data_IF_663435885494
#
_entry.id   IF_663435885494
#
_cell.length_a   1.000
_cell.length_b   1.000
_cell.length_c   1.000
_cell.angle_alpha   90.00
_cell.angle_beta   90.00
_cell.angle_gamma   90.00
#
_symmetry.space_group_name_H-M   'P 1'
#
loop_
_entity.id
_entity.type
_entity.pdbx_description
1 polymer ?
#
# COMPACT_ATOMS: atom_id res chain seq x y z
N UNK A 1 -29.52 -11.98 -15.18
CA UNK A 1 -30.67 -12.77 -13.85
C UNK A 1 -30.01 -13.06 -13.09
N UNK A 2 -29.80 -12.53 -11.71
CA UNK A 2 -29.13 -12.73 -10.60
C UNK A 2 -30.62 -13.49 -9.48
N UNK A 3 -30.49 -14.77 -9.34
CA UNK A 3 -31.48 -15.38 -8.50
C UNK A 3 -31.74 -14.09 -7.32
N UNK A 4 -33.06 -14.27 -7.05
CA UNK A 4 -34.08 -13.84 -5.79
C UNK A 4 -33.57 -14.68 -4.64
N UNK A 5 -32.85 -14.61 -4.27
CA UNK A 5 -32.41 -15.13 -2.45
C UNK A 5 -32.04 -13.95 -1.69
N UNK A 6 -32.95 -12.58 -1.57
CA UNK A 6 -33.23 -12.41 -0.51
C UNK A 6 -33.39 -13.28 0.55
N UNK A 7 -31.85 -13.76 1.25
CA UNK A 7 -31.79 -14.16 3.14
C UNK A 7 -32.11 -13.08 3.88
N UNK A 8 -33.74 -13.02 4.36
CA UNK A 8 -34.22 -12.20 4.94
C UNK A 8 -33.21 -11.84 6.48
N UNK A 9 -32.50 -10.23 6.10
CA UNK A 9 -31.77 -9.93 7.10
C UNK A 9 -32.24 -9.89 8.04
N UNK A 10 -32.27 -10.52 9.55
CA UNK A 10 -32.83 -10.61 10.51
C UNK A 10 -32.32 -9.59 11.69
N UNK A 11 -32.89 -8.53 12.43
CA UNK A 11 -32.80 -7.83 13.38
C UNK A 11 -32.28 -6.97 12.66
N UNK A 12 -32.12 -6.03 12.05
CA UNK A 12 -31.85 -4.85 11.07
C UNK A 12 -32.37 -3.88 12.75
N UNK A 13 -31.30 -3.18 12.70
CA UNK A 13 -31.55 -1.92 13.88
C UNK A 13 -31.42 -0.71 13.35
N UNK A 14 -30.08 -0.72 12.55
CA UNK A 14 -30.33 0.69 11.67
C UNK A 14 -29.92 -0.19 9.74
N UNK A 15 -30.33 1.14 9.62
CA UNK A 15 -29.82 0.95 7.99
C UNK A 15 -29.86 2.37 7.22
N UNK A 16 -29.41 2.81 6.29
CA UNK A 16 -29.09 3.45 4.96
C UNK A 16 -29.27 2.63 3.40
N UNK A 17 -30.16 3.38 2.70
CA UNK A 17 -30.24 2.91 1.18
C UNK A 17 -29.88 3.97 0.17
N UNK A 18 -29.82 3.45 -1.05
CA UNK A 18 -30.18 4.39 -2.24
C UNK A 18 -30.89 4.78 -2.43
N UNK A 19 -30.85 5.89 -3.41
CA UNK A 19 -32.31 6.39 -4.39
C UNK A 19 -33.05 5.47 -4.84
N UNK A 20 -32.74 4.04 -5.17
CA UNK A 20 -33.81 3.40 -5.72
C UNK A 20 -34.59 2.67 -4.62
N UNK A 21 -34.03 2.70 -3.17
CA UNK A 21 -34.55 2.05 -1.71
C UNK A 21 -33.65 0.84 -1.90
N UNK A 22 -32.97 -0.06 -2.11
CA UNK A 22 -32.09 -0.93 -1.89
C UNK A 22 -30.78 -0.55 -0.71
N UNK A 23 -30.98 -1.46 0.26
CA UNK A 23 -30.37 -1.40 1.65
C UNK A 23 -28.92 -1.37 0.65
N UNK A 24 -28.05 0.26 1.50
CA UNK A 24 -26.94 0.61 1.15
C UNK A 24 -25.53 -0.03 2.49
N UNK A 25 -26.41 0.04 3.66
CA UNK A 25 -25.43 -1.32 4.63
C UNK A 25 -26.65 -1.24 5.54
N UNK A 26 -26.29 -1.87 6.75
CA UNK A 26 -27.21 -2.44 7.75
C UNK A 26 -26.08 -2.85 8.96
N UNK A 27 -26.89 -2.26 10.50
CA UNK A 27 -26.60 -3.19 11.93
C UNK A 27 -27.57 -3.98 11.80
N UNK A 28 -27.22 -5.03 12.58
CA UNK A 28 -27.87 -6.70 13.02
C UNK A 28 -27.98 -6.71 14.28
N UNK A 29 -28.70 -7.27 15.01
CA UNK A 29 -28.60 -7.37 16.20
C UNK A 29 -28.88 -9.29 16.65
N UNK A 30 -29.39 -9.90 15.14
CA UNK A 30 -29.14 -11.27 15.44
C UNK A 30 -28.46 -12.05 13.98
N UNK A 31 -27.81 -13.24 14.47
CA UNK A 31 -27.05 -14.10 14.04
C UNK A 31 -27.91 -14.23 12.65
N UNK A 32 -27.57 -13.86 11.28
CA UNK A 32 -27.47 -13.96 10.24
C UNK A 32 -25.90 -14.94 9.49
N UNK A 33 -26.89 -15.98 8.39
CA UNK A 33 -25.95 -16.29 7.56
C UNK A 33 -26.26 -16.19 6.10
N UNK A 34 -24.76 -15.75 5.81
CA UNK A 34 -24.58 -15.15 4.43
C UNK A 34 -23.65 -16.54 3.54
N UNK A 35 -24.34 -16.75 2.76
CA UNK A 35 -24.06 -17.86 1.87
C UNK A 35 -22.98 -17.00 0.70
N UNK A 36 -21.72 -17.21 0.56
CA UNK A 36 -20.69 -16.97 -0.82
C UNK A 36 -19.94 -18.23 -0.72
N UNK A 37 -19.06 -17.81 -2.13
CA UNK A 37 -18.39 -18.88 -2.39
C UNK A 37 -17.14 -19.62 -1.95
N UNK A 38 -17.14 -18.36 -0.57
CA UNK A 38 -16.12 -18.49 0.22
C UNK A 38 -16.68 -19.51 1.69
N UNK A 39 -17.78 -20.24 1.46
CA UNK A 39 -18.69 -20.69 2.59
C UNK A 39 -19.82 -19.45 3.40
N UNK A 40 -20.23 -20.24 4.54
CA UNK A 40 -21.42 -19.54 5.30
C UNK A 40 -20.50 -18.31 6.26
N UNK A 41 -20.67 -16.71 5.90
CA UNK A 41 -20.33 -15.95 6.50
C UNK A 41 -21.60 -15.43 7.57
N UNK A 42 -20.95 -14.84 8.69
CA UNK A 42 -21.88 -14.87 10.28
C UNK A 42 -21.35 -13.12 10.17
N UNK A 43 -22.00 -12.18 9.93
CA UNK A 43 -21.75 -11.64 10.25
C UNK A 43 -22.20 -10.80 11.74
N UNK A 44 -21.26 -9.59 11.94
CA UNK A 44 -21.55 -9.32 13.75
C UNK A 44 -22.77 -8.62 13.70
N UNK A 45 -23.36 -9.18 14.99
CA UNK A 45 -24.48 -8.79 15.42
C UNK A 45 -23.89 -8.90 17.04
N UNK A 46 -23.00 -8.96 17.64
CA UNK A 46 -23.22 -8.78 19.09
C UNK A 46 -22.90 -7.86 19.63
N UNK A 47 -22.83 -6.80 20.84
CA UNK A 47 -22.64 -5.47 20.83
C UNK A 47 -21.20 -5.03 21.15
N UNK A 48 -21.18 -3.11 20.87
CA UNK A 48 -19.33 -3.44 20.58
C UNK A 48 -18.83 -3.20 22.05
N UNK A 49 -17.62 -3.64 21.67
CA UNK A 49 -16.75 -3.31 23.07
C UNK A 49 -15.01 -3.00 23.11
N UNK A 50 -14.78 -3.04 24.35
CA UNK A 50 -13.49 -2.34 23.78
C UNK A 50 -12.53 -2.18 22.94
N UNK A 51 -12.83 -2.93 21.86
CA UNK A 51 -11.61 -3.42 20.48
C UNK A 51 -13.24 -3.61 19.28
N UNK A 52 -14.21 -4.41 19.45
CA UNK A 52 -15.02 -4.10 18.44
C UNK A 52 -15.74 -2.85 18.35
N UNK A 53 -15.73 -2.33 16.47
CA UNK A 53 -15.92 -1.19 16.17
C UNK A 53 -17.61 -0.82 16.12
N UNK A 54 -18.32 -0.16 16.65
CA UNK A 54 -19.50 -0.41 16.29
C UNK A 54 -20.18 0.21 15.08
N UNK A 55 -19.70 -0.41 14.12
CA UNK A 55 -19.65 -0.23 12.76
C UNK A 55 -20.83 -1.14 11.88
N UNK A 56 -20.98 -0.60 10.82
CA UNK A 56 -21.78 -1.86 9.74
C UNK A 56 -21.67 -3.20 9.77
N UNK A 57 -22.25 -3.94 9.79
CA UNK A 57 -22.37 -5.69 9.81
C UNK A 57 -22.39 -5.86 8.35
N UNK A 58 -23.07 -5.17 7.49
CA UNK A 58 -23.43 -5.59 5.81
C UNK A 58 -23.46 -4.18 5.77
N UNK A 59 -22.69 -4.09 3.92
CA UNK A 59 -22.35 -2.89 2.94
C UNK A 59 -23.25 -4.06 1.65
N UNK A 60 -23.71 -3.31 0.98
CA UNK A 60 -24.20 -3.88 -0.76
C UNK A 60 -23.95 -2.64 -1.47
N UNK A 61 -23.75 -3.71 -2.41
CA UNK A 61 -23.51 -2.36 -3.81
C UNK A 61 -25.17 -1.84 -4.24
N UNK A 62 -25.19 -0.78 -5.19
CA UNK A 62 -26.72 -0.48 -5.50
C UNK A 62 -27.78 -1.88 -6.50
N UNK A 63 -26.95 -3.05 -7.28
CA UNK A 63 -27.41 -3.79 -7.51
C UNK A 63 -27.52 -4.74 -6.19
N UNK A 64 -27.49 -4.71 -5.76
CA UNK A 64 -28.15 -6.16 -4.29
C UNK A 64 -26.64 -6.85 -3.82
N UNK A 65 -25.87 -6.55 -4.56
CA UNK A 65 -24.48 -7.73 -4.09
C UNK A 65 -23.89 -6.93 -3.07
N UNK A 66 -23.58 -8.59 -2.37
CA UNK A 66 -22.70 -8.05 -1.29
C UNK A 66 -21.38 -7.12 -1.43
N UNK A 67 -20.95 -5.78 -0.71
CA UNK A 67 -19.90 -5.22 -0.75
C UNK A 67 -19.01 -5.43 0.44
N UNK A 68 -19.54 -5.45 1.44
CA UNK A 68 -19.08 -6.13 2.58
C UNK A 68 -19.28 -6.52 3.82
N UNK A 69 -18.63 -7.67 4.25
CA UNK A 69 -18.83 -8.04 5.73
C UNK A 69 -17.92 -8.01 7.00
N UNK A 70 -18.26 -7.40 8.04
CA UNK A 70 -17.72 -7.47 9.36
C UNK A 70 -18.20 -8.64 9.63
N UNK A 71 -17.39 -9.25 10.50
CA UNK A 71 -17.53 -10.91 10.72
C UNK A 71 -17.81 -10.56 12.46
N UNK A 72 -19.00 -11.85 12.66
CA UNK A 72 -18.99 -11.69 14.23
C UNK A 72 -17.56 -12.76 15.10
N UNK A 73 -17.33 -13.22 13.97
CA UNK A 73 -15.64 -13.92 14.50
C UNK A 73 -14.61 -14.33 13.90
N UNK A 74 -14.15 -14.57 14.03
CA UNK A 74 -12.43 -14.73 12.89
C UNK A 74 -13.06 -16.17 12.14
N UNK A 75 -12.76 -15.77 10.93
CA UNK A 75 -13.32 -16.91 9.94
C UNK A 75 -12.22 -17.40 9.64
N UNK A 76 -11.95 -18.70 8.37
CA UNK A 76 -11.00 -19.19 8.13
C UNK A 76 -11.77 -19.23 6.28
N UNK A 77 -10.96 -18.59 5.85
CA UNK A 77 -11.17 -18.19 4.21
C UNK A 77 -9.88 -18.69 3.54
N UNK A 78 -10.34 -20.15 2.54
CA UNK A 78 -9.94 -20.03 1.79
C UNK A 78 -9.50 -19.26 0.51
N UNK A 79 -8.33 -18.94 -0.01
CA UNK A 79 -7.83 -17.84 -1.30
C UNK A 79 -6.90 -18.73 -2.00
N UNK A 80 -6.72 -17.28 -3.16
CA UNK A 80 -5.50 -18.54 -4.38
C UNK A 80 -4.14 -17.73 -3.69
N UNK A 81 -3.67 -17.58 -2.36
CA UNK A 81 -2.20 -17.59 -1.73
C UNK A 81 -2.79 -18.48 -0.15
N UNK A 82 -3.67 -19.36 -0.10
CA UNK A 82 -3.95 -20.36 1.32
C UNK A 82 -4.84 -20.01 1.98
N UNK A 83 -5.06 -20.62 3.24
CA UNK A 83 -5.88 -20.45 4.29
C UNK A 83 -5.65 -19.04 5.58
N UNK A 84 -6.55 -18.11 5.10
CA UNK A 84 -6.29 -17.20 5.89
C UNK A 84 -7.65 -16.67 6.76
N UNK A 85 -7.17 -16.12 7.79
CA UNK A 85 -8.52 -15.96 8.83
C UNK A 85 -8.82 -14.22 8.86
N UNK A 86 -9.58 -13.74 8.64
CA UNK A 86 -10.54 -12.92 8.65
C UNK A 86 -11.50 -12.23 9.74
N UNK A 87 -11.86 -11.39 9.83
CA UNK A 87 -12.64 -10.25 10.61
C UNK A 87 -13.66 -9.40 9.76
N UNK A 88 -12.82 -9.14 8.39
CA UNK A 88 -13.66 -8.61 7.75
C UNK A 88 -13.45 -8.63 6.45
N UNK A 89 -14.15 -8.43 5.25
CA UNK A 89 -13.90 -9.22 4.14
C UNK A 89 -14.63 -8.22 3.19
N UNK A 90 -13.89 -7.58 1.93
CA UNK A 90 -14.73 -7.10 1.39
C UNK A 90 -14.79 -7.88 -0.26
N UNK A 91 -15.88 -7.56 -1.31
CA UNK A 91 -15.87 -8.14 -2.17
C UNK A 91 -16.55 -7.00 -3.56
N UNK A 92 -15.98 -7.83 -4.63
CA UNK A 92 -15.99 -6.85 -5.81
C UNK A 92 -17.58 -7.29 -6.12
N UNK A 93 -18.12 -6.72 -7.35
CA UNK A 93 -19.89 -7.06 -7.61
C UNK A 93 -20.39 -7.81 -8.29
N UNK A 94 -18.94 -8.90 -8.51
CA UNK A 94 -19.05 -10.56 -8.90
C UNK A 94 -18.84 -11.46 -7.91
N UNK A 95 -18.68 -10.83 -6.41
CA UNK A 95 -19.05 -11.57 -5.19
C UNK A 95 -17.54 -12.49 -5.12
N UNK A 96 -16.68 -12.16 -5.60
CA UNK A 96 -15.41 -12.19 -5.51
C UNK A 96 -14.67 -11.16 -4.66
N UNK A 97 -13.47 -12.05 -3.68
CA UNK A 97 -13.35 -11.30 -2.82
C UNK A 97 -12.23 -10.00 -3.12
N UNK A 98 -12.70 -8.58 -2.89
CA UNK A 98 -11.43 -7.74 -3.32
C UNK A 98 -10.71 -7.49 -2.34
N UNK A 99 -10.86 -7.61 -0.55
CA UNK A 99 -10.14 -7.73 -0.14
C UNK A 99 -10.62 -8.44 1.34
N UNK A 100 -9.58 -8.50 2.08
CA UNK A 100 -9.52 -9.62 3.45
C UNK A 100 -8.68 -8.78 4.30
N UNK A 101 -9.18 -8.55 5.56
CA UNK A 101 -8.54 -8.25 6.86
C UNK A 101 -8.49 -9.18 8.00
N UNK A 102 -7.18 -9.67 8.55
CA UNK A 102 -7.06 -10.38 9.44
C UNK A 102 -7.91 -10.06 10.96
N UNK A 103 -7.70 -9.17 11.25
CA UNK A 103 -8.00 -8.48 12.29
C UNK A 103 -8.30 -6.71 11.73
N UNK A 104 -10.17 -6.53 12.52
CA UNK A 104 -10.92 -5.31 12.18
C UNK A 104 -11.09 -4.35 13.69
N UNK A 105 -10.16 -4.37 14.98
CA UNK A 105 -10.47 -3.66 15.84
C UNK A 105 -10.37 -2.70 15.50
N UNK A 106 -10.86 -1.44 16.57
CA UNK A 106 -10.52 -0.04 16.63
C UNK A 106 -9.44 0.12 17.09
N UNK A 107 -8.87 1.08 16.96
CA UNK A 107 -7.66 1.70 17.95
C UNK A 107 -7.60 2.96 18.32
N UNK A 108 -7.94 2.89 19.74
CA UNK A 108 -8.22 4.33 20.52
C UNK A 108 -9.28 3.60 21.60
N UNK A 109 -9.49 4.26 22.64
CA UNK A 109 -10.54 3.88 23.40
C UNK A 109 -10.11 2.93 24.56
N UNK A 110 -8.89 2.88 24.98
CA UNK A 110 -8.22 1.91 25.72
C UNK A 110 -7.72 0.67 24.80
N UNK A 111 -8.07 0.45 23.76
CA UNK A 111 -7.16 -0.40 22.85
C UNK A 111 -6.14 0.24 22.27
N UNK A 112 -4.56 -0.38 21.94
CA UNK A 112 -3.63 0.40 21.59
C UNK A 112 -3.55 -0.59 20.15
N UNK A 113 -2.32 0.06 19.29
CA UNK A 113 -2.19 -0.75 18.19
C UNK A 113 -1.07 -1.94 18.29
N UNK A 114 -0.50 -1.77 19.70
CA UNK A 114 0.06 -2.90 19.86
C UNK A 114 -0.57 -4.10 20.99
N UNK A 115 -1.34 -3.72 20.99
CA UNK A 115 -2.59 -4.53 21.71
C UNK A 115 -3.42 -5.50 20.54
N UNK A 116 -3.55 -4.94 19.55
CA UNK A 116 -3.95 -5.19 18.28
C UNK A 116 -2.73 -6.40 17.38
N UNK A 117 -1.51 -5.72 17.56
CA UNK A 117 -0.28 -6.45 17.09
C UNK A 117 -0.43 -8.12 18.03
N UNK A 118 -0.66 -8.35 19.31
CA UNK A 118 -0.56 -9.13 19.63
C UNK A 118 -1.68 -10.20 19.39
N UNK A 119 -2.93 -10.33 19.51
CA UNK A 119 -3.79 -10.48 18.59
C UNK A 119 -3.99 -11.62 17.07
N UNK A 120 -2.70 -10.36 16.30
CA UNK A 120 -2.54 -10.69 14.87
C UNK A 120 -1.64 -11.69 14.63
N UNK A 121 -2.10 -12.63 13.96
CA UNK A 121 -1.39 -13.79 13.45
C UNK A 121 0.30 -13.95 12.74
N UNK A 122 0.96 -14.69 12.58
CA UNK A 122 2.11 -14.66 11.79
C UNK A 122 1.35 -15.07 10.34
N UNK A 123 1.62 -14.99 8.96
CA UNK A 123 1.48 -15.94 8.30
C UNK A 123 2.73 -16.08 7.54
N UNK A 124 2.84 -17.52 6.88
CA UNK A 124 4.02 -18.02 5.86
C UNK A 124 3.29 -17.72 4.55
N UNK A 125 4.32 -17.16 3.76
CA UNK A 125 3.78 -16.91 2.81
C UNK A 125 5.37 -16.97 1.62
N UNK A 126 4.78 -17.56 -0.04
CA UNK A 126 5.61 -17.90 -0.84
C UNK A 126 5.30 -17.49 -1.99
N UNK A 127 6.68 -16.54 -2.34
CA UNK A 127 6.25 -16.45 -3.64
C UNK A 127 7.46 -16.36 -4.67
N UNK A 128 7.40 -16.25 -6.30
CA UNK A 128 8.25 -16.55 -6.93
C UNK A 128 9.66 -15.39 -6.30
N UNK A 129 9.60 -14.51 -6.08
CA UNK A 129 10.27 -12.98 -5.04
C UNK A 129 10.65 -13.30 -3.51
N UNK A 130 10.36 -14.10 -3.07
CA UNK A 130 11.07 -14.79 -1.89
C UNK A 130 9.63 -15.25 -0.81
N UNK A 131 10.37 -16.17 0.10
CA UNK A 131 9.44 -16.68 1.31
C UNK A 131 9.67 -15.79 2.62
N UNK A 132 8.97 -15.38 3.01
CA UNK A 132 8.76 -14.74 4.63
C UNK A 132 7.33 -14.84 5.35
N UNK A 133 7.66 -14.69 6.80
CA UNK A 133 6.71 -14.88 7.64
C UNK A 133 6.60 -13.43 8.78
N UNK A 134 5.06 -12.96 8.26
CA UNK A 134 4.77 -11.66 8.37
C UNK A 134 3.50 -12.09 9.11
N UNK A 135 3.02 -10.62 9.78
CA UNK A 135 1.65 -10.47 10.50
C UNK A 135 1.26 -8.88 9.03
N UNK A 136 0.08 -9.14 8.95
CA UNK A 136 -0.64 -8.15 7.41
C UNK A 136 -1.49 -7.30 8.30
N UNK A 137 -1.78 -6.37 7.45
CA UNK A 137 -3.07 -5.35 7.50
C UNK A 137 -4.15 -6.15 7.11
N UNK A 138 -3.58 -6.48 5.58
CA UNK A 138 -4.55 -7.15 5.10
C UNK A 138 -3.88 -7.35 3.56
N UNK A 139 -4.72 -7.98 2.49
CA UNK A 139 -4.79 -8.72 1.21
C UNK A 139 -5.46 -8.00 0.23
N UNK A 140 -5.59 -7.31 -1.09
CA UNK A 140 -6.60 -6.79 -1.98
C UNK A 140 -6.66 -7.77 -3.04
N UNK A 141 -7.19 -8.26 -3.25
CA UNK A 141 -7.23 -9.02 -4.39
C UNK A 141 -7.95 -8.77 -6.24
N UNK A 142 -7.35 -9.21 -7.07
CA UNK A 142 -8.27 -8.05 -7.98
C UNK A 142 -9.69 -9.31 -8.41
N UNK A 143 -10.27 -8.84 -9.55
CA UNK A 143 -11.34 -9.70 -9.84
C UNK A 143 -11.83 -11.30 -10.49
N UNK A 144 -10.05 -11.00 -10.86
CA UNK A 144 -10.04 -12.82 -11.24
C UNK A 144 -9.61 -13.58 -10.12
N UNK A 145 -9.64 -12.97 -9.17
CA UNK A 145 -8.97 -14.06 -7.64
C UNK A 145 -7.53 -13.92 -7.21
N UNK A 146 -6.37 -13.55 -8.19
CA UNK A 146 -5.18 -12.88 -8.01
C UNK A 146 -5.01 -11.86 -7.17
N UNK A 147 -3.90 -12.30 -6.04
CA UNK A 147 -3.32 -11.56 -5.28
C UNK A 147 -3.24 -10.00 -6.07
N UNK A 148 -3.57 -8.83 -5.68
CA UNK A 148 -2.87 -7.77 -5.99
C UNK A 148 -2.17 -6.77 -5.21
N UNK A 149 -2.45 -7.20 -3.72
CA UNK A 149 -1.51 -6.23 -3.03
C UNK A 149 -1.30 -7.17 -1.79
N UNK A 150 -0.37 -6.90 -0.61
CA UNK A 150 -0.20 -7.33 0.60
C UNK A 150 0.42 -6.08 1.32
N UNK A 151 -0.37 -5.76 2.99
CA UNK A 151 -0.34 -4.88 3.08
C UNK A 151 0.20 -5.33 4.84
N UNK A 152 1.56 -4.95 4.78
CA UNK A 152 2.15 -5.51 5.98
C UNK A 152 1.81 -4.51 7.75
N UNK A 153 1.64 -5.33 8.62
CA UNK A 153 1.77 -4.67 9.96
C UNK A 153 2.63 -3.97 10.28
N UNK A 154 2.49 -2.57 10.56
CA UNK A 154 3.69 -1.93 11.20
C UNK A 154 4.37 -2.47 12.11
N UNK A 155 5.74 -1.87 11.57
CA UNK A 155 6.59 -2.47 12.35
C UNK A 155 7.24 -3.52 11.18
N UNK A 156 6.70 -4.79 10.99
CA UNK A 156 7.17 -5.76 10.19
C UNK A 156 7.96 -5.25 8.79
N UNK A 157 8.97 -6.10 8.93
CA UNK A 157 9.92 -5.92 7.56
C UNK A 157 10.12 -7.16 7.09
N UNK A 158 10.09 -7.65 5.66
CA UNK A 158 10.44 -8.39 5.18
C UNK A 158 11.25 -8.10 3.89
N UNK A 159 11.85 -9.10 3.27
CA UNK A 159 13.13 -9.16 2.15
C UNK A 159 12.37 -9.31 1.07
N UNK A 160 12.39 -9.15 -0.03
CA UNK A 160 11.54 -9.30 -1.13
C UNK A 160 13.32 -9.28 -2.13
N UNK A 161 13.15 -10.26 -3.02
CA UNK A 161 14.05 -9.77 -4.47
C UNK A 161 13.42 -9.70 -5.48
N UNK A 162 13.90 -8.24 -5.70
CA UNK A 162 13.40 -7.06 -6.61
C UNK A 162 14.45 -7.39 -8.14
N UNK A 163 13.78 -7.16 -9.26
CA UNK A 163 14.87 -7.01 -10.59
C UNK A 163 16.20 -5.94 -10.00
N UNK A 164 15.66 -5.18 -9.10
CA UNK A 164 16.95 -4.31 -8.42
C UNK A 164 17.79 -4.97 -7.38
N UNK A 165 17.66 -6.42 -7.12
CA UNK A 165 18.38 -6.67 -6.02
C UNK A 165 17.25 -6.94 -4.88
N UNK A 166 17.77 -7.12 -3.50
CA UNK A 166 17.07 -7.40 -2.20
C UNK A 166 16.72 -6.05 -1.72
N UNK A 167 15.37 -5.99 -1.82
CA UNK A 167 14.66 -4.84 -0.99
C UNK A 167 14.31 -4.77 0.41
N UNK A 168 14.88 -4.85 1.61
CA UNK A 168 13.90 -4.43 2.83
C UNK A 168 12.99 -3.78 2.49
N UNK A 169 11.72 -4.06 2.76
CA UNK A 169 9.91 -3.82 2.79
C UNK A 169 9.46 -3.15 3.76
N UNK A 170 8.55 -2.29 4.63
CA UNK A 170 8.22 -1.78 5.18
C UNK A 170 6.60 -1.02 5.42
N UNK A 171 5.81 -1.17 4.26
CA UNK A 171 4.79 -1.62 4.34
C UNK A 171 4.01 -2.34 3.37
N UNK A 172 4.39 -3.12 2.52
CA UNK A 172 4.11 -4.02 1.52
C UNK A 172 4.48 -4.18 0.51
N UNK A 173 3.48 -4.46 -0.98
CA UNK A 173 3.59 -4.70 -2.24
C UNK A 173 2.59 -4.67 -2.83
N UNK A 174 2.81 -4.40 -3.93
CA UNK A 174 1.61 -4.74 -5.28
C UNK A 174 2.38 -5.87 -6.12
N UNK A 175 1.53 -6.39 -6.51
CA UNK A 175 1.26 -7.28 -7.66
C UNK A 175 0.57 -7.15 -9.05
N UNK A 176 1.06 -7.38 -10.33
CA UNK A 176 0.08 -7.57 -11.53
C UNK A 176 -0.36 -8.85 -11.71
N UNK A 177 -1.83 -8.61 -12.18
CA UNK A 177 -2.14 -9.90 -12.22
C UNK A 177 -1.61 -11.24 -12.64
N UNK A 178 -0.70 -11.58 -13.50
CA UNK A 178 -0.06 -12.47 -13.88
C UNK A 178 1.06 -12.78 -12.58
N UNK A 179 0.83 -12.26 -11.27
CA UNK A 179 2.35 -12.52 -10.16
C UNK A 179 3.62 -11.71 -10.42
N UNK A 180 3.40 -11.02 -11.47
CA UNK A 180 4.83 -10.38 -11.33
C UNK A 180 4.86 -9.10 -10.38
N UNK A 181 5.92 -8.67 -10.04
CA UNK A 181 6.25 -7.82 -8.85
C UNK A 181 5.97 -6.51 -9.69
N UNK A 182 4.95 -5.49 -9.20
CA UNK A 182 4.88 -4.53 -9.19
C UNK A 182 5.27 -2.95 -8.81
N UNK A 183 5.25 -2.99 -7.36
CA UNK A 183 5.96 -1.99 -6.46
C UNK A 183 6.12 -2.71 -5.37
N UNK A 184 7.22 -1.91 -4.77
CA UNK A 184 7.25 -1.86 -3.23
C UNK A 184 8.02 -0.71 -2.37
N UNK A 185 7.76 -0.65 -1.14
CA UNK A 185 7.96 0.43 -0.51
C UNK A 185 8.97 0.06 0.65
N UNK A 186 10.65 0.29 0.21
CA UNK A 186 12.12 0.11 0.81
C UNK A 186 11.63 0.43 2.25
N UNK A 187 12.20 -0.20 3.62
CA UNK A 187 12.22 0.07 4.66
C UNK A 187 12.67 1.16 5.47
N UNK A 188 14.02 1.78 4.68
CA UNK A 188 15.09 2.78 4.88
C UNK A 188 15.50 3.06 3.37
N UNK A 189 15.65 4.47 3.18
CA UNK A 189 17.02 4.60 1.89
C UNK A 189 17.61 3.40 1.79
N UNK A 190 17.66 3.23 0.23
CA UNK A 190 18.56 2.62 -0.69
C UNK A 190 18.51 3.33 -1.78
N UNK A 191 20.14 3.08 -2.38
CA UNK A 191 20.64 3.39 -3.43
C UNK A 191 20.56 1.84 -4.53
N UNK A 192 20.13 2.71 -5.80
CA UNK A 192 19.81 1.97 -6.85
C UNK A 192 19.99 2.50 -7.85
N UNK A 193 20.96 1.20 -9.05
CA UNK A 193 21.57 1.75 -10.15
C UNK A 193 20.71 1.79 -11.31
N UNK A 194 20.56 2.88 -12.18
CA UNK A 194 19.62 3.86 -12.85
C UNK A 194 19.73 4.06 -14.16
N UNK A 195 19.41 4.22 -15.01
CA UNK A 195 19.75 4.85 -16.40
C UNK A 195 21.01 6.25 -15.89
N UNK A 196 19.83 7.02 -14.97
CA UNK A 196 20.99 8.17 -14.81
C UNK A 196 21.60 8.00 -13.97
N UNK A 197 21.94 6.62 -13.31
CA UNK A 197 23.51 6.98 -12.00
C UNK A 197 22.59 6.40 -11.27
N UNK A 198 23.23 6.68 -10.07
CA UNK A 198 22.89 5.83 -8.62
C UNK A 198 22.06 6.68 -7.96
N UNK A 199 20.60 6.33 -7.81
CA UNK A 199 19.61 7.61 -6.94
C UNK A 199 19.26 6.96 -5.81
N UNK A 200 19.13 7.23 -4.56
CA UNK A 200 18.79 7.22 -3.08
C UNK A 200 17.25 7.05 -3.66
N UNK A 201 16.45 5.66 -3.22
CA UNK A 201 14.56 5.93 -3.42
C UNK A 201 14.02 5.46 -2.08
N UNK A 202 13.65 6.47 -1.85
CA UNK A 202 12.48 6.60 -0.82
C UNK A 202 11.57 7.49 -0.59
N UNK A 203 10.31 7.08 -0.08
CA UNK A 203 9.48 8.24 0.37
C UNK A 203 8.98 8.63 1.49
N UNK A 204 9.63 9.18 2.02
CA UNK A 204 9.52 9.74 3.87
C UNK A 204 8.10 10.56 4.15
N UNK A 205 6.77 10.33 2.87
CA UNK A 205 5.68 10.59 3.12
C UNK A 205 4.85 9.17 2.86
N UNK A 206 5.29 8.26 2.71
CA UNK A 206 4.38 7.08 2.60
C UNK A 206 3.54 6.44 3.88
N UNK A 207 2.39 6.36 3.55
CA UNK A 207 1.53 6.31 4.24
C UNK A 207 1.64 4.98 4.73
N UNK A 208 1.71 4.06 6.03
CA UNK A 208 1.50 2.33 5.62
C UNK A 208 0.60 2.06 6.07
N UNK A 209 -0.97 2.57 5.08
CA UNK A 209 -2.22 2.22 5.64
C UNK A 209 -2.60 1.15 4.12
N UNK A 210 -1.86 1.61 2.54
CA UNK A 210 -2.18 1.18 1.74
C UNK A 210 -1.13 0.52 0.70
N UNK A 211 -0.55 -0.19 0.46
CA UNK A 211 0.41 -1.07 -0.38
C UNK A 211 0.15 -0.69 -1.80
N UNK A 212 -0.85 0.12 -2.38
CA UNK A 212 -1.08 -0.20 -3.41
C UNK A 212 0.00 1.52 -4.30
N UNK A 213 0.39 1.86 -3.63
CA UNK A 213 1.39 3.14 -3.70
C UNK A 213 2.49 3.34 -3.57
N UNK A 214 3.70 2.75 -3.82
CA UNK A 214 4.71 2.36 -2.74
C UNK A 214 6.17 3.44 -3.92
N UNK A 215 6.79 3.60 -3.06
CA UNK A 215 8.16 4.32 -3.52
C UNK A 215 8.89 3.37 -5.48
N UNK A 216 8.73 2.27 -5.25
CA UNK A 216 9.87 1.85 -6.04
C UNK A 216 8.66 0.78 -7.11
N UNK A 217 8.78 1.30 -8.26
CA UNK A 217 7.68 0.04 -9.12
C UNK A 217 8.76 -0.29 -10.32
N UNK A 218 8.10 -1.23 -10.90
CA UNK A 218 8.26 -2.24 -12.40
C UNK A 218 7.72 -2.69 -13.09
N UNK A 219 7.59 -2.48 -14.27
CA UNK A 219 6.80 -2.82 -15.54
C UNK A 219 6.62 -4.39 -15.62
N UNK A 220 5.79 -5.20 -16.29
CA UNK A 220 5.72 -6.23 -16.15
C UNK A 220 6.71 -7.36 -16.45
N UNK A 221 8.00 -6.94 -16.91
CA UNK A 221 8.90 -7.57 -17.59
C UNK A 221 9.93 -7.23 -16.58
N UNK A 222 9.48 -7.07 -15.31
CA UNK A 222 11.27 -6.60 -14.45
C UNK A 222 11.68 -5.32 -14.91
N UNK A 223 11.24 -4.29 -15.53
CA UNK A 223 12.19 -3.02 -15.42
C UNK A 223 11.93 -1.81 -14.88
N UNK A 224 12.64 -1.65 -14.29
CA UNK A 224 12.68 0.02 -13.13
C UNK A 224 11.69 0.70 -14.05
N UNK A 225 10.63 0.76 -13.71
CA UNK A 225 9.89 2.29 -13.93
C UNK A 225 9.47 3.44 -13.48
N UNK A 226 9.42 3.58 -11.91
CA UNK A 226 9.59 4.82 -11.60
C UNK A 226 10.25 4.56 -10.24
N UNK A 227 11.18 5.02 -9.66
CA UNK A 227 11.45 5.36 -8.45
C UNK A 227 10.76 7.06 -7.61
N UNK A 228 10.49 6.81 -6.31
CA UNK A 228 10.52 7.86 -5.41
C UNK A 228 12.18 8.57 -4.65
N UNK A 229 12.71 9.76 -4.72
CA UNK A 229 13.20 10.31 -4.08
C UNK A 229 13.25 11.61 -3.91
N UNK A 230 14.35 11.89 -2.95
CA UNK A 230 14.44 13.48 -2.45
C UNK A 230 15.29 14.04 -2.69
N UNK A 231 16.30 13.63 -3.81
CA UNK A 231 17.42 14.12 -4.19
C UNK A 231 17.18 15.26 -5.38
N UNK A 232 18.19 16.12 -5.38
CA UNK A 232 18.18 16.68 -5.91
C UNK A 232 18.85 16.92 -7.67
N UNK A 233 18.96 17.10 -8.47
CA UNK A 233 19.01 17.00 -9.74
C UNK A 233 19.71 17.96 -10.30
N UNK A 234 20.72 18.33 -11.31
CA UNK A 234 21.60 18.99 -12.05
C UNK A 234 21.53 18.33 -13.64
N UNK A 235 20.80 18.52 -14.66
CA UNK A 235 20.95 18.31 -15.86
C UNK A 235 21.00 19.07 -16.54
N UNK A 236 22.42 18.51 -17.44
CA UNK A 236 23.46 19.58 -18.62
C UNK A 236 23.07 18.62 -19.61
N UNK A 237 22.42 19.45 -20.69
CA UNK A 237 22.49 19.04 -21.94
C UNK A 237 23.93 19.31 -22.83
N UNK A 238 24.18 17.68 -23.15
CA UNK A 238 25.75 17.46 -24.05
C UNK A 238 25.75 18.42 -25.27
N UNK A 239 24.67 18.72 -26.34
CA UNK A 239 24.83 19.27 -27.29
C UNK A 239 24.94 21.04 -27.47
N UNK A 240 23.88 21.08 -26.66
CA UNK A 240 24.32 23.10 -26.04
C UNK A 240 24.40 23.48 -24.77
N UNK A 241 24.97 22.50 -23.94
CA UNK A 241 26.19 22.76 -22.64
C UNK A 241 24.92 23.26 -21.90
N UNK A 242 23.58 23.57 -21.77
CA UNK A 242 22.10 23.58 -21.11
C UNK A 242 22.09 23.44 -20.40
N UNK A 243 21.65 23.80 -19.27
CA UNK A 243 21.90 22.91 -17.82
C UNK A 243 20.06 23.39 -16.89
N UNK A 244 19.60 22.47 -16.39
CA UNK A 244 18.49 22.65 -15.76
C UNK A 244 18.48 22.07 -14.19
N UNK A 245 17.73 22.64 -13.62
CA UNK A 245 17.84 21.60 -12.29
C UNK A 245 16.15 21.76 -11.48
N UNK A 246 16.27 19.98 -11.39
CA UNK A 246 15.35 19.52 -10.54
C UNK A 246 15.60 19.67 -9.22
N UNK A 247 14.55 20.55 -8.32
CA UNK A 247 15.20 20.49 -6.81
C UNK A 247 13.60 20.34 -6.64
N UNK A 248 13.93 19.21 -5.29
CA UNK A 248 12.89 18.42 -4.02
C UNK A 248 12.34 19.92 -3.59
N UNK A 249 10.30 19.72 -3.31
CA UNK A 249 9.81 20.47 -3.14
C UNK A 249 9.50 19.95 -1.92
N UNK A 250 9.23 21.49 -0.75
CA UNK A 250 8.96 21.53 1.15
C UNK A 250 7.75 21.96 0.89
N UNK A 251 6.83 21.08 1.95
CA UNK A 251 5.57 21.45 2.08
C UNK A 251 5.15 21.21 3.88
N UNK A 252 4.40 22.17 4.35
CA UNK A 252 4.67 22.47 6.07
C UNK A 252 3.61 20.64 6.23
N UNK A 253 4.01 20.10 7.10
CA UNK A 253 3.26 18.88 7.68
C UNK A 253 2.22 19.39 8.43
N UNK A 254 1.09 18.48 8.38
CA UNK A 254 -0.03 19.04 8.61
C UNK A 254 -0.42 18.72 10.02
N UNK A 255 0.14 18.32 10.60
CA UNK A 255 0.41 17.67 12.21
C UNK A 255 1.50 17.94 13.24
N UNK A 256 2.59 18.63 12.17
CA UNK A 256 3.65 19.76 12.88
C UNK A 256 3.99 20.90 12.02
N UNK A 257 4.63 21.74 12.95
CA UNK A 257 5.39 23.16 12.15
C UNK A 257 6.29 22.84 11.30
N UNK A 258 7.21 21.56 10.81
CA UNK A 258 8.11 20.92 10.25
C UNK A 258 7.75 21.11 8.79
N UNK A 259 8.52 21.24 7.93
CA UNK A 259 9.06 20.87 6.67
C UNK A 259 8.87 19.48 6.31
N UNK A 260 8.02 19.05 5.67
CA UNK A 260 8.32 18.27 5.10
C UNK A 260 8.67 17.88 3.34
N UNK A 261 10.27 17.24 2.84
CA UNK A 261 10.13 17.00 1.66
C UNK A 261 9.08 15.98 1.01
N UNK A 262 8.35 17.16 -0.03
CA UNK A 262 7.97 16.55 -1.10
C UNK A 262 9.01 14.91 -2.09
N UNK A 263 8.59 13.58 -1.80
CA UNK A 263 9.49 13.18 -2.81
C UNK A 263 9.16 13.45 -4.58
N UNK A 264 10.02 13.62 -5.22
CA UNK A 264 10.81 14.10 -6.89
C UNK A 264 9.76 12.60 -7.24
N UNK A 265 8.96 12.28 -7.86
CA UNK A 265 8.69 10.61 -9.22
C UNK A 265 9.70 11.01 -10.49
N UNK A 266 10.80 9.52 -10.44
CA UNK A 266 11.60 9.64 -11.76
C UNK A 266 10.94 8.39 -12.24
N UNK A 267 10.35 8.59 -13.17
CA UNK A 267 10.28 7.96 -14.42
C UNK A 267 10.49 7.33 -15.44
N UNK A 268 11.13 6.10 -15.78
CA UNK A 268 12.29 5.52 -16.49
C UNK A 268 11.10 4.96 -17.94
N UNK A 269 11.57 5.56 -19.37
CA UNK A 269 10.61 4.65 -20.47
C UNK A 269 11.71 4.99 -21.38
N UNK A 270 11.88 3.46 -21.90
CA UNK A 270 13.25 3.52 -23.13
C UNK A 270 14.71 4.65 -22.60
N UNK A 271 14.54 5.26 -23.48
CA UNK A 271 15.69 6.58 -23.24
C UNK A 271 15.83 7.59 -22.66
N UNK A 272 14.43 7.61 -22.27
CA UNK A 272 13.42 9.12 -21.79
C UNK A 272 13.44 8.66 -20.15
N UNK A 273 14.23 10.17 -19.33
CA UNK A 273 13.65 9.88 -17.76
C UNK A 273 12.70 11.31 -17.79
N UNK A 274 12.00 11.09 -16.62
CA UNK A 274 10.92 12.17 -16.80
C UNK A 274 10.96 12.14 -15.27
N UNK A 275 10.90 13.73 -14.54
CA UNK A 275 11.08 14.61 -13.31
C UNK A 275 9.82 14.72 -13.10
N UNK A 276 8.70 14.40 -12.01
CA UNK A 276 7.66 14.55 -11.54
C UNK A 276 7.81 15.20 -10.41
N UNK A 277 7.70 16.80 -10.46
CA UNK A 277 7.95 17.30 -9.09
C UNK A 277 5.99 18.25 -8.75
N UNK A 278 5.95 18.54 -7.65
CA UNK A 278 4.40 18.48 -7.62
C UNK A 278 3.66 19.70 -8.50
N UNK A 279 4.80 20.54 -9.35
CA UNK A 279 4.51 22.01 -9.63
C UNK A 279 4.75 21.92 -11.11
N UNK A 280 6.04 20.72 -11.76
CA UNK A 280 6.84 20.71 -12.64
C UNK A 280 7.00 19.12 -13.25
N UNK A 281 6.67 19.21 -14.59
CA UNK A 281 7.02 17.94 -15.03
C UNK A 281 7.99 18.30 -16.09
N UNK A 282 9.26 17.58 -15.91
CA UNK A 282 10.86 17.99 -16.99
C UNK A 282 11.04 16.54 -17.41
N UNK A 283 11.31 16.65 -19.06
CA UNK A 283 11.57 15.09 -19.53
C UNK A 283 12.84 15.40 -20.38
N UNK A 284 13.77 14.44 -20.25
CA UNK A 284 14.89 14.16 -20.31
C UNK A 284 15.46 13.27 -21.42
N UNK A 285 16.21 13.27 -22.82
CA UNK A 285 16.41 12.03 -23.43
C UNK A 285 18.29 11.54 -22.43
N UNK A 286 18.31 10.36 -21.77
CA UNK A 286 19.44 10.16 -21.10
C UNK A 286 20.57 10.10 -21.92
N UNK A 287 20.70 9.69 -23.24
CA UNK A 287 21.96 9.77 -23.88
C UNK A 287 22.32 11.46 -24.47
N UNK A 288 21.39 12.49 -24.24
CA UNK A 288 21.72 14.04 -24.80
C UNK A 288 21.66 14.66 -23.44
N UNK A 289 22.03 14.06 -22.28
CA UNK A 289 22.31 14.74 -21.24
C UNK A 289 22.67 14.06 -19.95
N UNK A 290 24.04 14.75 -19.18
CA UNK A 290 24.55 14.03 -17.96
C UNK A 290 23.82 14.40 -16.31
N UNK A 291 23.48 13.67 -16.02
CA UNK A 291 22.72 13.53 -14.71
C UNK A 291 23.87 14.16 -13.72
N UNK A 292 23.46 14.59 -13.05
CA UNK A 292 24.44 14.83 -11.27
C UNK A 292 23.17 14.63 -10.50
N UNK A 293 23.58 13.90 -9.53
CA UNK A 293 22.58 13.19 -8.41
C UNK A 293 22.73 13.96 -7.07
N UNK A 294 22.44 14.87 -6.29
CA UNK A 294 22.63 15.57 -5.36
C UNK A 294 22.10 14.92 -4.19
N UNK A 295 23.58 14.71 -3.20
CA UNK A 295 22.95 13.57 -2.04
C UNK A 295 21.27 14.10 -1.27
N UNK A 296 21.34 13.06 -0.99
CA UNK A 296 19.56 13.52 -0.10
C UNK A 296 19.94 13.32 1.29
N UNK A 297 21.14 14.62 2.07
CA UNK A 297 21.41 14.39 3.45
C UNK A 297 20.08 14.50 3.89
N UNK A 298 20.02 13.83 5.42
CA UNK A 298 18.46 14.35 6.01
C UNK A 298 19.22 15.74 6.41
N UNK A 299 18.63 17.12 6.36
CA UNK A 299 18.68 18.18 7.46
C UNK A 299 19.17 17.50 8.76
N UNK A 300 19.07 17.09 9.56
CA UNK A 300 19.66 16.23 11.02
C UNK A 300 20.60 15.55 10.80
N UNK A 301 21.60 15.50 9.62
CA UNK A 301 22.62 14.46 9.38
C UNK A 301 23.40 15.81 9.83
N UNK A 302 24.13 15.82 10.48
CA UNK A 302 24.71 17.24 11.41
C UNK A 302 25.42 17.80 10.36
N UNK A 303 25.02 19.03 10.16
CA UNK A 303 25.82 20.11 9.05
C UNK A 303 27.24 19.97 9.31
N UNK A 304 27.71 20.05 8.57
CA UNK A 304 29.40 20.08 8.32
C UNK A 304 30.04 20.80 9.42
N UNK A 305 30.36 21.07 10.56
CA UNK A 305 31.28 22.18 10.93
C UNK A 305 32.52 22.08 10.07
N UNK A 306 32.69 23.42 9.68
CA UNK A 306 34.10 23.60 8.91
C UNK A 306 35.23 23.14 8.53
N UNK A 307 35.49 22.15 10.24
CA UNK A 307 36.82 21.69 10.80
C UNK A 307 37.30 20.03 10.17
N UNK A 308 36.27 19.52 9.53
CA UNK A 308 36.06 18.19 10.17
C UNK A 308 35.73 17.42 8.48
N UNK A 309 36.39 17.11 7.10
CA UNK A 309 35.88 16.23 5.99
C UNK A 309 36.19 15.10 5.73
N UNK A 310 37.13 14.41 6.66
CA UNK A 310 37.28 12.95 6.67
C UNK A 310 36.93 12.14 6.33
N UNK A 311 35.43 11.71 6.89
CA UNK A 311 34.31 10.78 7.72
C UNK A 311 33.33 11.26 6.44
N UNK A 312 33.26 12.46 5.63
CA UNK A 312 31.98 12.17 4.37
C UNK A 312 31.99 11.05 3.33
N UNK A 313 31.28 10.61 3.10
CA UNK A 313 30.89 10.12 1.58
C UNK A 313 30.51 10.92 0.83
N UNK A 314 31.44 11.26 -0.17
CA UNK A 314 31.27 12.10 -1.19
C UNK A 314 32.44 13.38 -1.45
N UNK A 315 33.32 13.36 -0.89
CA UNK A 315 34.51 14.08 -0.90
C UNK A 315 35.09 13.76 -2.13
#
# INVERSE_FOLDING_TARGET
>A
MLNKKNEQIHGITSCTTYENGNIKECKVNQPNIIQTNYGNLTPHFSRPDERKKDMKALSFYENGSIKSIALEERQKIETSIGTLTAEMITFHESGVIDSLFPTNGQIGFGWSLDDEAKITEKYDFQFPFGEFSARIIGLRFYESGQLSSLILWPGEIVKIETPVGTIPVRIGFKLYENGALQSVEPAHPIILETPIGAVTAFDYTALGMDADFNSITFDEHGNLSTLMTNSDFVIKNINNGQRETVFQQLRLDMLSDNYLKVPTAVHFKGDQVTFNSSDNNATFTTNENKFLILYDGNYLDGACSPSDCSECVGC
#
